data_IF_076369794045
#
_entry.id   IF_076369794045
#
_cell.length_a   1.000
_cell.length_b   1.000
_cell.length_c   1.000
_cell.angle_alpha   90.00
_cell.angle_beta   90.00
_cell.angle_gamma   90.00
#
_symmetry.space_group_name_H-M   'P 1'
#
loop_
_entity.id
_entity.type
_entity.pdbx_description
1 polymer ?
#
# COMPACT_ATOMS: atom_id res chain seq x y z
N UNK A 1 16.23 -14.47 -36.35
CA UNK A 1 17.32 -13.98 -34.84
C UNK A 1 16.30 -12.85 -34.74
N UNK A 2 15.74 -11.82 -35.29
CA UNK A 2 15.13 -10.69 -35.56
C UNK A 2 14.04 -10.96 -34.58
N UNK A 3 13.46 -12.04 -34.67
CA UNK A 3 12.31 -12.70 -33.88
C UNK A 3 12.64 -13.57 -32.87
N UNK A 4 13.25 -13.52 -32.50
CA UNK A 4 13.93 -14.22 -31.37
C UNK A 4 14.66 -12.91 -30.45
N UNK A 5 14.92 -11.98 -30.91
CA UNK A 5 15.19 -10.76 -30.32
C UNK A 5 13.69 -10.22 -29.99
N UNK A 6 13.03 -9.55 -30.40
CA UNK A 6 11.68 -9.19 -30.23
C UNK A 6 11.01 -10.13 -28.94
N UNK A 7 11.17 -11.27 -29.36
CA UNK A 7 10.78 -12.36 -28.39
C UNK A 7 11.50 -12.30 -26.61
N UNK A 8 12.42 -11.99 -26.94
CA UNK A 8 13.71 -11.72 -25.68
C UNK A 8 13.05 -10.45 -24.99
N UNK A 9 12.53 -9.17 -26.21
CA UNK A 9 12.79 -7.88 -25.30
C UNK A 9 11.27 -7.86 -25.14
N UNK A 10 10.48 -8.35 -25.38
CA UNK A 10 8.88 -8.52 -25.16
C UNK A 10 8.85 -9.60 -23.24
N UNK A 11 9.80 -10.28 -23.17
CA UNK A 11 9.89 -10.58 -21.93
C UNK A 11 10.26 -9.83 -20.85
N UNK A 12 11.07 -8.35 -21.26
CA UNK A 12 11.52 -7.77 -20.08
C UNK A 12 10.94 -6.51 -20.04
N UNK A 13 10.05 -6.67 -19.63
CA UNK A 13 8.46 -5.67 -19.29
C UNK A 13 8.46 -4.80 -18.66
N UNK A 14 8.77 -3.54 -18.37
CA UNK A 14 8.36 -2.51 -17.38
C UNK A 14 7.26 -1.67 -17.41
N UNK A 15 5.86 -2.03 -16.87
CA UNK A 15 5.06 -1.29 -16.96
C UNK A 15 4.67 -0.41 -15.58
N UNK A 16 4.45 0.74 -15.60
CA UNK A 16 3.92 1.83 -14.49
C UNK A 16 2.12 2.42 -14.56
N UNK A 17 2.10 2.23 -13.22
CA UNK A 17 0.22 3.17 -13.56
C UNK A 17 0.57 3.62 -12.21
N UNK A 18 -0.04 5.03 -12.06
CA UNK A 18 -0.48 5.63 -11.19
C UNK A 18 -1.82 5.87 -10.90
N UNK A 19 -2.67 5.89 -9.68
CA UNK A 19 -3.87 5.66 -9.55
C UNK A 19 -4.20 5.68 -8.38
N UNK A 20 -5.23 6.36 -7.89
CA UNK A 20 -6.11 6.95 -6.63
C UNK A 20 -6.84 5.75 -5.63
N UNK A 21 -6.38 5.51 -4.74
CA UNK A 21 -7.34 4.79 -3.50
C UNK A 21 -8.80 5.48 -3.15
N UNK A 22 -10.07 5.09 -3.26
CA UNK A 22 -11.22 5.85 -2.85
C UNK A 22 -10.76 5.88 -1.35
N UNK A 23 -11.17 7.30 -1.08
CA UNK A 23 -11.36 8.02 0.25
C UNK A 23 -11.44 6.95 1.40
N UNK A 24 -11.23 6.68 2.73
CA UNK A 24 -11.94 6.06 3.64
C UNK A 24 -10.86 7.00 4.95
N UNK A 25 -11.51 6.52 6.16
CA UNK A 25 -11.45 6.93 7.26
C UNK A 25 -10.82 6.30 7.71
N UNK A 26 -10.23 7.07 8.84
CA UNK A 26 -8.54 6.36 9.61
C UNK A 26 -9.15 4.80 10.02
N UNK A 27 -8.03 4.22 9.91
CA UNK A 27 -8.26 2.87 10.12
C UNK A 27 -7.29 2.12 9.27
N UNK A 28 -7.05 0.86 9.50
CA UNK A 28 -6.76 -0.43 8.29
C UNK A 28 -7.59 -0.80 7.43
N UNK A 29 -7.49 -0.68 5.87
CA UNK A 29 -8.42 -0.72 5.09
C UNK A 29 -7.83 -2.28 4.01
N UNK A 30 -8.29 -3.14 4.16
CA UNK A 30 -7.71 -3.91 2.43
C UNK A 30 -8.34 -3.61 1.61
N UNK A 31 -7.59 -3.37 0.48
CA UNK A 31 -7.38 -2.59 -0.92
C UNK A 31 -7.12 -3.68 -1.52
N UNK A 32 -6.66 -5.02 -1.51
CA UNK A 32 -6.06 -6.12 -2.44
C UNK A 32 -7.04 -5.52 -4.11
N UNK A 33 -8.49 -5.97 -4.28
CA UNK A 33 -9.34 -5.86 -4.77
C UNK A 33 -9.16 -4.20 -6.08
N UNK A 34 -9.10 -3.44 -5.30
CA UNK A 34 -8.94 -2.30 -5.75
C UNK A 34 -8.05 -2.38 -6.46
N UNK A 35 -6.67 -2.88 -5.72
CA UNK A 35 -5.43 -2.28 -5.98
C UNK A 35 -5.33 -3.72 -7.37
N UNK A 36 -5.88 -4.97 -7.75
CA UNK A 36 -6.01 -5.00 -8.84
C UNK A 36 -6.49 -5.01 -9.79
N UNK A 37 -7.48 -4.07 -9.57
CA UNK A 37 -8.19 -3.52 -10.82
C UNK A 37 -7.76 -2.72 -11.81
N UNK A 38 -6.91 -1.79 -10.81
CA UNK A 38 -6.04 -0.98 -11.06
C UNK A 38 -4.54 -1.18 -11.58
N UNK A 39 -4.27 -2.61 -11.95
CA UNK A 39 -2.79 -2.73 -12.38
C UNK A 39 -2.96 -2.92 -14.23
N UNK A 40 -1.41 -2.96 -14.03
CA UNK A 40 -0.94 -3.13 -15.75
C UNK A 40 -1.24 -4.28 -15.89
N UNK A 41 -1.01 -4.93 -17.08
CA UNK A 41 -1.05 -6.21 -17.11
C UNK A 41 -0.18 -7.07 -16.28
N UNK A 42 -0.01 -8.32 -15.65
CA UNK A 42 0.81 -8.99 -15.13
C UNK A 42 1.48 -10.08 -16.29
N UNK A 43 2.97 -9.89 -16.35
CA UNK A 43 3.79 -10.90 -16.70
C UNK A 43 3.64 -12.48 -16.01
N UNK A 44 3.88 -13.67 -16.87
CA UNK A 44 3.99 -14.72 -16.32
C UNK A 44 4.65 -15.17 -14.92
N UNK A 45 6.20 -14.49 -14.96
CA UNK A 45 6.42 -14.41 -13.69
C UNK A 45 7.45 -12.93 -13.65
N UNK A 46 7.22 -12.24 -12.51
CA UNK A 46 7.94 -10.94 -12.11
C UNK A 46 7.65 -10.76 -10.65
N UNK A 47 7.68 -8.80 -10.28
CA UNK A 47 7.73 -8.36 -9.26
C UNK A 47 7.01 -7.43 -9.44
N UNK A 48 5.42 -6.86 -8.78
CA UNK A 48 4.75 -5.90 -8.10
C UNK A 48 5.20 -5.04 -7.41
N UNK A 49 5.98 -3.50 -7.61
CA UNK A 49 6.04 -2.55 -6.63
C UNK A 49 5.14 -1.88 -6.59
N UNK A 50 4.44 -1.18 -5.49
CA UNK A 50 3.67 -0.58 -4.85
C UNK A 50 4.18 0.48 -4.19
N UNK A 51 3.84 2.01 -4.44
CA UNK A 51 4.29 3.32 -3.47
C UNK A 51 3.81 4.29 -3.26
N UNK A 52 3.58 4.50 -1.97
CA UNK A 52 2.24 5.44 -1.69
C UNK A 52 2.74 7.09 -1.89
N UNK A 53 2.10 8.11 -2.52
CA UNK A 53 2.71 9.36 -2.17
C UNK A 53 2.51 10.21 -1.41
N UNK A 54 2.52 9.28 -0.38
CA UNK A 54 1.92 10.28 1.05
C UNK A 54 2.78 10.40 2.28
N UNK A 55 2.30 10.91 3.17
CA UNK A 55 3.80 10.87 4.76
C UNK A 55 2.63 11.29 5.61
N UNK A 56 1.17 10.56 5.54
CA UNK A 56 0.42 10.54 6.95
C UNK A 56 -0.82 9.08 6.06
N UNK A 57 -0.01 8.17 5.56
CA UNK A 57 -0.96 6.99 5.08
C UNK A 57 0.42 5.87 4.82
N UNK A 58 -0.19 4.59 4.92
CA UNK A 58 1.03 4.10 4.94
C UNK A 58 0.36 2.30 3.79
N UNK A 59 1.35 1.44 3.54
CA UNK A 59 0.95 0.05 2.89
C UNK A 59 1.54 -1.09 4.31
N UNK A 60 0.98 -1.99 4.02
CA UNK A 60 1.27 -2.96 4.51
C UNK A 60 0.79 -4.43 3.98
N UNK A 61 1.25 -5.50 4.26
CA UNK A 61 0.42 -6.95 3.83
C UNK A 61 -0.01 -7.17 5.32
N UNK A 62 -1.08 -7.98 5.85
CA UNK A 62 -1.24 -8.43 6.73
C UNK A 62 -3.05 -9.24 6.73
N UNK A 63 -3.07 -10.03 7.55
CA UNK A 63 -4.36 -10.93 7.75
C UNK A 63 -5.75 -9.90 7.11
N UNK A 64 -6.10 -10.98 6.12
CA UNK A 64 -6.97 -11.16 5.29
C UNK A 64 -8.95 -11.34 5.75
N UNK A 65 -8.99 -12.41 6.56
CA UNK A 65 -9.85 -12.97 7.09
C UNK A 65 -10.65 -12.48 8.07
N UNK A 66 -10.04 -12.18 9.34
CA UNK A 66 -10.93 -11.70 10.56
C UNK A 66 -10.67 -9.88 10.35
N UNK A 67 -11.68 -9.90 10.88
CA UNK A 67 -11.88 -8.18 10.96
C UNK A 67 -11.33 -7.76 12.44
N UNK A 68 -11.27 -8.44 13.41
CA UNK A 68 -10.51 -8.35 14.55
C UNK A 68 -9.45 -7.60 14.36
N UNK A 69 -8.29 -8.06 13.77
CA UNK A 69 -7.23 -8.04 13.21
C UNK A 69 -7.26 -6.78 12.77
N UNK A 70 -7.84 -5.47 12.12
CA UNK A 70 -8.39 -4.49 11.57
C UNK A 70 -8.40 -3.87 12.64
N UNK A 71 -9.17 -4.07 13.08
CA UNK A 71 -9.74 -3.24 14.70
C UNK A 71 -8.59 -3.32 15.67
N UNK A 72 -7.56 -4.31 16.15
CA UNK A 72 -6.88 -4.32 16.88
C UNK A 72 -5.60 -3.64 16.42
N UNK A 73 -5.24 -3.83 14.74
CA UNK A 73 -4.29 -2.58 14.92
C UNK A 73 -3.97 -1.70 14.92
N UNK A 74 -5.69 -0.85 14.49
CA UNK A 74 -6.33 0.65 14.62
C UNK A 74 -5.65 0.66 16.41
N UNK A 75 -6.03 0.14 17.29
CA UNK A 75 -5.93 0.22 18.81
C UNK A 75 -4.40 0.02 19.15
N UNK A 76 -3.92 -0.87 18.53
CA UNK A 76 -2.70 -0.97 18.72
C UNK A 76 -2.07 0.14 18.61
N UNK A 77 -1.89 1.00 17.10
CA UNK A 77 -1.37 1.89 16.80
C UNK A 77 -1.70 3.28 17.37
N UNK A 78 -2.86 3.36 17.78
CA UNK A 78 -3.40 4.70 18.52
C UNK A 78 -2.36 4.66 20.13
N UNK A 79 -2.29 3.49 20.27
CA UNK A 79 -1.46 3.41 21.81
C UNK A 79 -0.34 3.55 21.81
N UNK A 80 0.13 2.96 20.78
CA UNK A 80 1.63 3.37 20.18
C UNK A 80 2.45 4.70 20.06
N UNK A 81 1.41 5.65 19.24
CA UNK A 81 1.69 7.06 18.55
C UNK A 81 0.53 7.55 19.45
N UNK A 82 0.26 8.17 20.20
CA UNK A 82 -0.94 9.12 20.93
C UNK A 82 -1.34 10.43 20.62
N UNK A 83 -2.36 10.93 20.22
CA UNK A 83 -2.18 12.50 20.02
C UNK A 83 -1.65 13.33 21.05
N UNK A 84 -1.89 14.46 20.79
CA UNK A 84 -1.73 15.58 21.60
C UNK A 84 -0.33 15.70 22.56
N UNK A 85 0.59 14.84 22.47
CA UNK A 85 1.89 14.90 23.47
C UNK A 85 2.32 16.21 23.71
N UNK A 86 2.35 16.18 24.53
CA UNK A 86 3.19 17.73 24.90
C UNK A 86 4.75 17.78 24.37
N UNK A 87 5.55 17.15 23.75
CA UNK A 87 6.44 16.98 23.16
C UNK A 87 6.44 17.60 21.70
N UNK A 88 5.21 17.33 20.98
CA UNK A 88 5.02 17.49 19.34
C UNK A 88 5.24 19.22 19.33
N UNK A 89 5.97 19.18 18.24
CA UNK A 89 6.07 20.60 17.70
C UNK A 89 5.42 20.77 16.07
N UNK A 90 4.95 19.59 15.88
CA UNK A 90 3.96 19.99 14.27
C UNK A 90 2.47 20.26 15.01
N UNK A 91 1.97 20.97 14.82
CA UNK A 91 0.72 20.94 15.73
C UNK A 91 -0.36 21.49 14.84
N UNK A 92 -0.05 22.19 13.81
CA UNK A 92 -0.95 23.18 13.60
C UNK A 92 -2.15 22.69 12.35
N UNK A 93 -2.05 21.36 12.18
CA UNK A 93 -3.14 21.05 10.87
C UNK A 93 -3.78 19.37 11.53
N UNK A 94 -3.86 19.81 13.14
CA UNK A 94 -4.84 19.02 13.70
C UNK A 94 -3.93 17.77 14.67
N UNK A 95 -4.60 17.56 15.37
CA UNK A 95 -4.37 16.42 16.41
C UNK A 95 -3.89 15.26 15.46
N UNK A 96 -4.38 14.62 14.94
CA UNK A 96 -4.18 13.30 13.92
C UNK A 96 -3.11 13.64 13.21
N UNK A 97 -2.29 14.37 12.89
CA UNK A 97 -1.02 14.78 11.62
C UNK A 97 -0.21 14.70 12.24
N UNK A 98 0.39 14.96 13.10
CA UNK A 98 2.00 14.11 13.87
C UNK A 98 1.80 13.15 14.17
N UNK A 99 1.20 12.52 14.98
CA UNK A 99 0.54 11.00 15.00
C UNK A 99 0.39 10.05 13.53
N UNK A 100 -0.08 10.90 12.78
CA UNK A 100 -0.22 9.96 11.42
C UNK A 100 1.13 10.11 10.33
N UNK A 101 2.12 10.99 10.74
CA UNK A 101 3.28 11.17 10.42
C UNK A 101 4.22 9.89 11.03
N UNK A 102 4.11 9.52 12.10
CA UNK A 102 5.09 8.45 12.82
C UNK A 102 4.28 7.12 12.62
N UNK A 103 2.99 7.28 12.69
CA UNK A 103 2.49 6.04 11.74
C UNK A 103 2.89 5.10 10.59
N UNK A 104 2.99 6.77 9.77
CA UNK A 104 3.50 6.52 8.19
C UNK A 104 4.67 5.46 8.42
N UNK A 105 5.71 6.28 8.82
CA UNK A 105 7.39 6.17 9.00
C UNK A 105 7.30 4.10 9.24
N UNK A 106 6.18 4.22 10.79
CA UNK A 106 6.13 2.60 11.05
C UNK A 106 6.00 1.60 10.15
N UNK A 107 4.85 1.93 9.62
CA UNK A 107 4.11 0.71 8.93
C UNK A 107 4.29 0.71 7.14
N UNK A 108 4.96 1.82 6.51
CA UNK A 108 5.90 1.82 5.59
C UNK A 108 5.49 2.28 4.27
N UNK A 109 6.21 2.48 3.16
CA UNK A 109 5.51 3.43 1.84
C UNK A 109 5.82 2.42 0.91
N UNK A 110 6.36 1.55 0.37
CA UNK A 110 6.08 0.46 0.11
C UNK A 110 5.76 -0.73 0.02
N UNK A 111 5.99 -1.79 -1.04
CA UNK A 111 5.30 -3.02 -0.81
C UNK A 111 6.06 -3.88 -2.34
N UNK A 112 6.79 -4.99 -2.02
CA UNK A 112 7.08 -5.82 -3.42
C UNK A 112 6.71 -6.90 -3.18
N UNK A 113 5.70 -7.17 -4.09
CA UNK A 113 5.16 -8.38 -4.28
C UNK A 113 5.73 -9.77 -5.36
N UNK A 114 6.19 -10.85 -5.16
CA UNK A 114 6.36 -11.66 -6.50
C UNK A 114 4.84 -11.64 -7.25
N UNK A 115 5.05 -12.07 -8.45
CA UNK A 115 4.46 -12.21 -9.39
C UNK A 115 4.22 -13.58 -10.13
N UNK A 116 3.40 -14.76 -9.71
CA UNK A 116 3.67 -16.09 -10.80
C UNK A 116 2.56 -16.43 -11.13
N UNK A 117 2.98 -16.79 -12.57
CA UNK A 117 1.71 -17.51 -13.35
C UNK A 117 0.78 -16.36 -13.26
N UNK A 118 1.07 -15.26 -13.71
CA UNK A 118 0.33 -13.81 -13.96
C UNK A 118 -0.58 -13.51 -12.82
N UNK A 119 -0.12 -14.05 -11.81
CA UNK A 119 -0.76 -13.54 -10.44
C UNK A 119 -0.39 -13.10 -9.51
N UNK A 120 -0.52 -12.31 -8.66
CA UNK A 120 0.53 -11.91 -7.37
C UNK A 120 0.57 -13.26 -6.13
N UNK A 121 1.92 -13.51 -5.83
CA UNK A 121 2.18 -14.68 -5.15
C UNK A 121 1.94 -14.41 -4.12
N UNK A 122 0.98 -14.03 -3.15
CA UNK A 122 0.87 -13.58 -2.01
C UNK A 122 0.49 -15.50 -0.84
N UNK A 123 0.38 -15.34 0.02
CA UNK A 123 -0.38 -16.77 0.95
C UNK A 123 -1.62 -16.02 1.59
N UNK A 124 -2.17 -17.14 1.25
CA UNK A 124 -3.74 -17.06 1.53
C UNK A 124 -4.77 -16.42 2.49
N UNK A 125 -3.60 -16.26 3.55
CA UNK A 125 -4.25 -15.05 4.64
C UNK A 125 -3.40 -13.82 4.04
N UNK A 126 -3.01 -13.30 3.68
CA UNK A 126 -2.35 -12.05 2.98
C UNK A 126 -3.33 -11.33 2.49
N UNK A 127 -3.42 -10.01 2.80
CA UNK A 127 -3.93 -8.79 2.16
C UNK A 127 -3.67 -8.27 1.83
N UNK A 128 -3.54 -6.87 0.85
CA UNK A 128 -2.81 -5.86 0.74
C UNK A 128 -3.79 -4.72 1.51
N UNK A 129 -2.90 -4.11 2.56
CA UNK A 129 -3.84 -2.77 3.53
C UNK A 129 -3.53 -1.87 3.10
N UNK A 130 -4.03 -0.54 3.10
CA UNK A 130 -4.12 0.48 3.26
C UNK A 130 -4.37 0.98 4.76
N UNK A 131 -3.26 1.72 4.89
CA UNK A 131 -2.91 2.54 6.53
C UNK A 131 -3.03 3.51 6.41
N UNK A 132 -4.52 4.55 6.83
CA UNK A 132 -5.20 5.38 6.82
C UNK A 132 -4.94 6.36 8.22
N UNK A 133 -3.95 6.99 8.03
CA UNK A 133 -3.99 7.24 9.54
C UNK A 133 -4.17 8.75 9.39
N UNK A 134 -4.94 9.44 9.03
CA UNK A 134 -5.63 10.74 9.12
C UNK A 134 -7.39 10.44 9.31
N UNK A 135 -8.21 11.44 10.13
CA UNK A 135 -9.28 11.37 9.84
C UNK A 135 -9.82 11.99 8.38
N UNK A 136 -9.51 12.76 7.92
CA UNK A 136 -10.02 12.96 6.52
C UNK A 136 -8.64 13.18 5.38
N UNK A 137 -8.00 12.10 5.35
CA UNK A 137 -6.95 11.86 4.71
C UNK A 137 -7.40 12.64 3.02
N UNK A 138 -8.15 11.93 2.54
CA UNK A 138 -8.64 12.18 0.83
C UNK A 138 -8.24 10.77 0.12
N UNK A 139 -8.68 10.79 -0.76
CA UNK A 139 -7.71 10.06 -1.83
C UNK A 139 -6.34 9.56 -1.92
N UNK A 140 -5.62 8.54 -1.80
CA UNK A 140 -4.72 8.27 -1.88
C UNK A 140 -3.64 7.50 -2.97
N UNK A 141 -3.09 8.19 -3.33
CA UNK A 141 -2.29 8.10 -4.72
C UNK A 141 -1.53 6.98 -4.36
N UNK A 142 -0.91 5.70 -5.41
CA UNK A 142 -0.18 4.85 -5.20
C UNK A 142 0.28 4.63 -7.15
N UNK A 143 1.66 4.41 -6.94
CA UNK A 143 2.75 3.99 -8.56
C UNK A 143 2.77 2.40 -7.96
N UNK A 144 1.89 1.95 -9.35
CA UNK A 144 2.45 0.51 -9.60
C UNK A 144 3.78 0.38 -10.48
N UNK A 145 4.27 -0.18 -10.33
CA UNK A 145 5.59 -1.05 -11.03
C UNK A 145 4.97 -2.51 -11.08
N UNK A 146 5.01 -2.36 -12.31
CA UNK A 146 5.63 -4.22 -12.58
C UNK A 146 6.67 -4.15 -13.66
N UNK A 147 7.34 -5.40 -13.26
CA UNK A 147 8.98 -5.80 -13.97
C UNK A 147 8.83 -6.91 -14.17
N UNK A 148 9.12 -7.44 -15.14
CA UNK A 148 8.87 -9.00 -15.42
C UNK A 148 9.46 -9.26 -16.84
#
# INVERSE_FOLDING_TARGET
LVGSEMCIRDRFMTAQKEFTLTPRRRGFHLVTEEIIRNLPPLPSAGILHLFIKHTSAGLTINENADPDVQTDMEAIFNRLVKEREPYYQHTCEGDDDMPAHAKATLSGTSLTIPITNGRLNIGIWQGIYLCEFRNRGGGRRIVATVIG
#
